data_IF_494046176988
#
_entry.id   IF_494046176988
#
_cell.length_a   1.000
_cell.length_b   1.000
_cell.length_c   1.000
_cell.angle_alpha   90.00
_cell.angle_beta   90.00
_cell.angle_gamma   90.00
#
_symmetry.space_group_name_H-M   'P 1'
#
loop_
_entity.id
_entity.type
_entity.pdbx_description
1 polymer ?
#
# COMPACT_ATOMS: atom_id res chain seq x y z
N UNK A 1 -15.08 24.62 -0.74
CA UNK A 1 -15.46 23.43 -0.45
C UNK A 1 -14.67 22.33 -1.01
N UNK A 2 -14.45 22.54 -2.28
CA UNK A 2 -13.15 21.33 -2.46
C UNK A 2 -12.16 20.86 -1.81
N UNK A 3 -11.77 21.41 -0.72
CA UNK A 3 -10.80 21.07 0.08
C UNK A 3 -10.78 20.19 1.06
N UNK A 4 -12.17 20.68 1.58
CA UNK A 4 -12.64 20.01 3.08
C UNK A 4 -12.95 18.83 2.73
N UNK A 5 -13.42 18.48 1.54
CA UNK A 5 -14.20 17.24 1.02
C UNK A 5 -12.88 16.74 0.16
N UNK A 6 -11.94 16.55 -0.27
CA UNK A 6 -10.69 15.85 -0.34
C UNK A 6 -9.92 15.73 0.69
N UNK A 7 -10.34 16.42 2.15
CA UNK A 7 -9.46 16.23 3.29
C UNK A 7 -10.40 14.88 3.63
N UNK A 8 -11.42 15.21 3.39
CA UNK A 8 -12.20 13.67 4.15
C UNK A 8 -12.33 12.50 3.83
N UNK A 9 -12.10 13.05 1.77
CA UNK A 9 -11.39 11.49 1.19
C UNK A 9 -10.21 10.98 1.61
N UNK A 10 -9.23 12.07 1.95
CA UNK A 10 -7.87 11.52 2.36
C UNK A 10 -8.26 10.26 3.98
N UNK A 11 -8.77 11.26 4.96
CA UNK A 11 -8.98 10.71 5.35
C UNK A 11 -9.76 8.84 5.79
N UNK A 12 -10.42 8.30 4.61
CA UNK A 12 -11.19 7.66 4.61
C UNK A 12 -10.30 7.32 3.74
N UNK A 13 -9.54 7.23 3.04
CA UNK A 13 -8.61 6.42 2.05
C UNK A 13 -7.58 5.54 3.33
N UNK A 14 -6.73 6.89 3.69
CA UNK A 14 -5.64 6.48 4.67
C UNK A 14 -6.11 5.09 5.82
N UNK A 15 -7.86 5.50 6.14
CA UNK A 15 -8.05 3.92 6.64
C UNK A 15 -8.64 2.83 6.37
N UNK A 16 -8.92 2.80 4.70
CA UNK A 16 -9.24 2.26 3.46
C UNK A 16 -7.99 1.03 3.56
N UNK A 17 -7.10 1.80 3.09
CA UNK A 17 -5.45 1.46 2.66
C UNK A 17 -5.03 0.87 4.07
N UNK A 18 -4.95 1.43 5.34
CA UNK A 18 -4.76 1.06 6.43
C UNK A 18 -4.97 -0.49 7.05
N UNK A 19 -6.20 -0.62 7.00
CA UNK A 19 -7.34 -1.79 7.02
C UNK A 19 -6.88 -2.94 6.14
N UNK A 20 -6.23 -2.31 4.99
CA UNK A 20 -6.20 -3.47 3.74
C UNK A 20 -4.94 -4.28 4.33
N UNK A 21 -3.71 -3.28 4.79
CA UNK A 21 -2.47 -4.07 4.88
C UNK A 21 -2.25 -4.58 6.47
N UNK A 22 -3.47 -3.98 7.41
CA UNK A 22 -3.53 -4.91 8.20
C UNK A 22 -4.35 -6.57 8.08
N UNK A 23 -4.87 -6.58 7.44
CA UNK A 23 -5.92 -7.31 6.79
C UNK A 23 -4.91 -8.76 5.57
N UNK A 24 -3.98 -8.47 5.33
CA UNK A 24 -3.35 -8.30 4.24
C UNK A 24 -2.46 -10.29 4.40
N UNK A 25 -2.57 -11.05 5.68
CA UNK A 25 -2.49 -12.22 6.46
C UNK A 25 -3.92 -12.69 5.86
N UNK A 26 -5.18 -12.46 6.22
CA UNK A 26 -5.93 -13.29 5.94
C UNK A 26 -6.48 -12.84 4.58
N UNK A 27 -6.42 -12.00 4.09
CA UNK A 27 -6.61 -11.73 2.47
C UNK A 27 -5.79 -12.96 1.77
N UNK A 28 -4.44 -12.70 1.80
CA UNK A 28 -3.55 -13.97 1.15
C UNK A 28 -3.93 -15.48 1.83
N UNK A 29 -4.01 -15.95 2.56
CA UNK A 29 -5.36 -17.01 3.39
C UNK A 29 -6.36 -16.88 2.13
N UNK A 30 -7.33 -16.38 2.14
CA UNK A 30 -8.43 -16.25 1.10
C UNK A 30 -7.69 -16.35 -0.16
N UNK A 31 -6.96 -15.44 -0.81
CA UNK A 31 -6.50 -15.32 -2.39
C UNK A 31 -5.12 -15.55 -2.60
N UNK A 32 -4.43 -16.69 -2.46
CA UNK A 32 -2.94 -17.22 -2.45
C UNK A 32 -2.15 -16.34 -3.66
N UNK A 33 -2.95 -16.51 -4.49
CA UNK A 33 -2.67 -16.52 -5.93
C UNK A 33 -2.28 -15.35 -6.64
N UNK A 34 -3.01 -14.02 -5.70
CA UNK A 34 -3.25 -12.51 -5.89
C UNK A 34 -2.11 -11.81 -4.93
N UNK A 35 -1.73 -12.82 -3.52
CA UNK A 35 -0.61 -12.22 -2.36
C UNK A 35 0.07 -12.80 -1.95
N UNK A 36 0.32 -14.02 -2.44
CA UNK A 36 2.08 -15.08 -2.23
C UNK A 36 2.10 -15.19 -3.14
N UNK A 37 3.33 -15.08 -3.49
CA UNK A 37 4.62 -15.04 -4.47
C UNK A 37 5.65 -16.32 -4.26
N UNK A 38 5.06 -17.20 -2.92
CA UNK A 38 5.55 -18.50 -2.83
C UNK A 38 4.64 -19.29 -2.98
N UNK A 39 4.93 -20.83 -3.35
CA UNK A 39 4.31 -22.38 -3.55
C UNK A 39 4.69 -22.43 -2.07
N UNK A 40 2.92 -22.61 -1.37
CA UNK A 40 3.32 -23.57 0.33
C UNK A 40 2.50 -22.65 0.82
N UNK A 41 1.76 -23.15 2.29
CA UNK A 41 1.27 -22.23 2.95
C UNK A 41 1.90 -21.02 2.94
N UNK A 42 1.50 -19.46 3.63
CA UNK A 42 1.86 -18.67 3.43
C UNK A 42 2.68 -18.64 4.82
N UNK A 43 2.74 -19.46 5.62
CA UNK A 43 3.39 -19.58 6.90
C UNK A 43 4.95 -19.71 6.61
N UNK A 44 5.03 -20.85 5.29
CA UNK A 44 6.10 -21.58 5.33
C UNK A 44 7.28 -20.55 4.27
N UNK A 45 7.36 -19.59 3.85
CA UNK A 45 7.81 -18.24 3.14
C UNK A 45 8.33 -17.59 4.48
N UNK A 46 9.78 -17.85 4.60
CA UNK A 46 10.48 -16.82 5.46
C UNK A 46 10.33 -15.57 5.51
N UNK A 47 9.86 -14.92 4.43
CA UNK A 47 10.10 -13.67 4.58
C UNK A 47 8.40 -13.02 4.37
N UNK A 48 7.42 -14.41 4.21
CA UNK A 48 6.11 -13.96 4.13
C UNK A 48 5.43 -12.73 5.26
N UNK A 49 6.06 -13.35 6.85
CA UNK A 49 5.27 -13.16 7.73
C UNK A 49 6.08 -11.78 8.46
N UNK A 50 7.27 -11.62 8.06
CA UNK A 50 8.18 -10.54 8.48
C UNK A 50 7.00 -9.16 7.43
N UNK A 51 6.92 -9.42 5.79
CA UNK A 51 6.13 -8.61 5.13
C UNK A 51 5.37 -8.50 5.60
N UNK A 52 3.83 -9.26 5.76
CA UNK A 52 3.08 -9.07 7.15
C UNK A 52 2.58 -8.03 8.54
N UNK A 53 3.75 -8.57 9.00
CA UNK A 53 4.37 -7.49 10.23
C UNK A 53 4.79 -6.42 9.71
N UNK A 54 5.54 -6.23 8.33
CA UNK A 54 5.77 -4.56 8.54
C UNK A 54 4.95 -4.00 7.77
N UNK A 55 3.82 -4.32 7.23
CA UNK A 55 2.46 -4.27 6.49
C UNK A 55 1.44 -3.44 7.55
N UNK A 56 1.25 -4.32 8.95
CA UNK A 56 0.35 -4.10 9.85
C UNK A 56 0.98 -2.88 10.53
N UNK A 57 2.26 -3.04 10.88
CA UNK A 57 2.58 -1.90 11.63
C UNK A 57 2.22 -0.16 10.72
N UNK A 58 2.47 -0.53 9.32
CA UNK A 58 1.90 0.71 8.34
C UNK A 58 0.81 0.81 8.55
N UNK A 59 -0.01 -0.33 7.83
CA UNK A 59 -1.59 0.16 8.06
C UNK A 59 -1.98 0.46 9.80
N UNK A 60 -1.52 0.18 10.68
CA UNK A 60 -1.68 0.72 11.80
C UNK A 60 -1.49 2.59 11.72
N UNK A 61 -0.54 2.45 11.35
CA UNK A 61 0.12 3.97 11.62
C UNK A 61 -0.51 4.76 10.75
N UNK A 62 -1.11 4.44 9.22
CA UNK A 62 -2.00 4.20 8.37
C UNK A 62 -3.20 4.98 8.84
N UNK A 63 -4.22 4.13 10.01
CA UNK A 63 -5.14 4.52 10.56
C UNK A 63 -4.93 5.31 10.98
N UNK A 64 -4.14 5.21 11.94
CA UNK A 64 -3.31 6.82 12.81
C UNK A 64 -3.44 7.82 12.10
N UNK A 65 -2.29 8.38 10.97
CA UNK A 65 -2.10 9.42 10.38
C UNK A 65 -3.69 10.21 9.73
N UNK A 66 -4.54 9.04 9.81
CA UNK A 66 -5.96 9.64 9.40
C UNK A 66 -6.47 10.72 10.50
N UNK A 67 -6.36 10.20 11.24
CA UNK A 67 -6.86 11.13 12.40
C UNK A 67 -6.41 12.59 12.17
N UNK A 68 -5.53 12.95 12.07
CA UNK A 68 -4.54 14.51 11.69
C UNK A 68 -3.36 13.99 10.32
N UNK A 69 -3.98 14.50 8.99
CA UNK A 69 -3.22 13.68 7.54
C UNK A 69 -2.11 14.27 7.42
N UNK A 70 -2.17 15.96 7.85
CA UNK A 70 -1.65 17.09 8.01
C UNK A 70 -0.15 16.82 8.48
N UNK A 71 -0.04 16.20 9.66
CA UNK A 71 0.98 15.85 10.59
C UNK A 71 2.12 14.59 10.24
N UNK A 72 1.12 14.21 8.90
CA UNK A 72 1.84 12.80 9.05
C UNK A 72 1.87 12.67 7.27
N UNK A 73 2.54 13.78 6.35
CA UNK A 73 2.55 14.05 5.02
C UNK A 73 3.81 13.09 4.66
N UNK A 74 4.81 12.71 5.52
CA UNK A 74 6.00 11.87 5.26
C UNK A 74 5.70 10.43 5.21
N UNK A 75 4.73 10.18 6.05
CA UNK A 75 4.29 9.00 6.29
C UNK A 75 3.16 8.76 4.69
N UNK A 76 2.23 9.11 4.35
CA UNK A 76 1.61 9.14 3.60
C UNK A 76 2.88 9.05 2.37
N UNK A 77 3.61 10.29 1.48
CA UNK A 77 4.65 9.93 0.63
C UNK A 77 5.34 9.11 0.62
N UNK A 78 5.62 8.42 1.51
CA UNK A 78 6.38 7.20 2.30
C UNK A 78 5.61 5.91 1.40
N UNK A 79 4.33 5.78 2.15
CA UNK A 79 3.41 4.94 1.31
C UNK A 79 3.41 4.69 -0.12
N UNK A 80 3.50 6.06 -0.75
CA UNK A 80 2.96 6.35 -1.95
C UNK A 80 4.35 5.73 -2.67
N UNK A 81 5.45 6.61 -2.67
CA UNK A 81 6.76 5.85 -3.29
C UNK A 81 7.00 4.63 -2.53
N UNK A 82 7.20 3.65 -1.40
CA UNK A 82 7.40 2.72 -1.33
C UNK A 82 6.31 1.57 -2.32
N UNK A 83 4.86 1.58 -1.99
CA UNK A 83 4.08 1.11 -3.07
C UNK A 83 4.40 0.96 -4.56
N UNK A 84 4.84 2.13 -5.21
CA UNK A 84 5.05 2.40 -6.34
C UNK A 84 6.58 1.28 -6.57
N UNK A 85 7.50 1.57 -5.61
CA UNK A 85 8.59 0.68 -6.03
C UNK A 85 8.43 -0.68 -5.77
N UNK A 86 7.66 -1.22 -5.24
CA UNK A 86 7.02 -2.12 -4.54
C UNK A 86 6.52 -2.92 -5.99
N UNK A 87 5.81 -1.91 -6.43
CA UNK A 87 5.16 -2.89 -7.88
C UNK A 87 6.34 -3.08 -8.85
N UNK A 88 7.11 -1.99 -8.76
CA UNK A 88 7.98 -1.77 -10.19
C UNK A 88 9.03 -3.11 -9.87
N UNK A 89 9.01 -3.23 -8.68
CA UNK A 89 10.12 -4.51 -8.45
C UNK A 89 9.11 -5.97 -8.83
N UNK A 90 8.27 -5.65 -8.81
CA UNK A 90 7.69 -6.84 -8.80
C UNK A 90 7.31 -7.71 -10.18
N UNK A 91 6.99 -6.47 -10.93
CA UNK A 91 7.16 -6.22 -12.75
C UNK A 91 8.39 -6.41 -12.83
N UNK A 92 9.65 -6.57 -12.74
CA UNK A 92 10.45 -6.53 -13.22
C UNK A 92 10.84 -8.01 -13.04
N UNK A 93 10.58 -8.46 -11.64
CA UNK A 93 10.99 -9.75 -11.17
C UNK A 93 10.19 -10.83 -11.97
N UNK A 94 8.96 -10.63 -11.98
CA UNK A 94 7.92 -11.18 -13.67
C UNK A 94 7.89 -11.51 -14.41
N UNK A 95 8.63 -10.49 -14.95
CA UNK A 95 9.13 -10.39 -16.45
C UNK A 95 10.57 -11.18 -16.78
N UNK A 96 11.27 -11.27 -15.75
CA UNK A 96 12.32 -12.10 -15.36
C UNK A 96 12.38 -13.53 -15.19
N UNK A 97 11.39 -14.00 -14.18
CA UNK A 97 10.89 -15.81 -14.27
C UNK A 97 10.02 -15.69 -15.45
N UNK A 98 10.69 -16.36 -16.69
CA UNK A 98 10.25 -16.89 -17.72
C UNK A 98 9.93 -18.60 -17.66
N UNK A 99 10.49 -19.25 -17.03
CA UNK A 99 10.15 -20.42 -16.55
C UNK A 99 8.82 -21.21 -15.96
N UNK A 100 8.46 -20.27 -14.93
CA UNK A 100 7.48 -21.12 -14.18
C UNK A 100 6.18 -20.19 -13.63
N UNK A 101 5.01 -19.91 -14.16
CA UNK A 101 3.93 -19.22 -13.90
C UNK A 101 3.39 -17.91 -13.67
N UNK A 102 3.16 -17.56 -14.46
CA UNK A 102 2.05 -15.93 -15.13
C UNK A 102 1.25 -15.48 -14.16
N UNK A 103 0.43 -16.29 -13.10
CA UNK A 103 -0.23 -15.87 -12.23
C UNK A 103 -0.17 -15.30 -11.20
N UNK A 104 1.08 -14.66 -10.89
CA UNK A 104 1.12 -13.97 -9.34
C UNK A 104 0.73 -12.39 -9.36
N UNK A 105 1.08 -11.71 -10.87
CA UNK A 105 0.79 -10.94 -10.98
C UNK A 105 -0.16 -9.56 -10.55
N UNK A 106 -1.56 -10.42 -10.63
CA UNK A 106 -2.77 -9.76 -10.65
C UNK A 106 -3.32 -8.78 -9.90
N UNK A 107 -3.04 -9.15 -8.64
CA UNK A 107 -3.55 -8.82 -7.18
C UNK A 107 -2.94 -7.46 -6.65
N UNK A 108 -1.49 -7.61 -5.95
CA UNK A 108 -1.06 -7.02 -5.44
C UNK A 108 -0.23 -5.96 -5.87
N UNK A 109 0.14 -5.73 -7.21
CA UNK A 109 0.32 -4.79 -8.76
C UNK A 109 -0.56 -3.81 -8.23
N UNK A 110 -1.64 -4.13 -9.63
CA UNK A 110 -1.79 -3.41 -9.47
C UNK A 110 -3.26 -2.27 -7.88
N UNK A 111 -3.07 -3.25 -7.25
CA UNK A 111 -3.81 -2.68 -5.53
C UNK A 111 -2.65 -1.61 -5.12
N UNK A 112 -1.39 -1.71 -5.23
CA UNK A 112 -0.56 -0.72 -4.55
C UNK A 112 -0.66 0.12 -5.68
N UNK A 113 -0.34 0.54 -7.15
CA UNK A 113 -0.40 1.20 -8.08
C UNK A 113 -1.57 2.12 -7.89
N UNK A 114 -3.15 1.65 -7.52
CA UNK A 114 -4.28 2.19 -7.19
C UNK A 114 -3.70 3.00 -5.79
N UNK A 115 -3.54 2.32 -4.76
CA UNK A 115 -3.34 2.92 -3.54
C UNK A 115 -2.33 4.16 -3.52
N UNK A 116 -1.45 4.20 -4.08
CA UNK A 116 -0.60 5.07 -4.51
C UNK A 116 -0.84 6.29 -5.49
N UNK A 117 -1.24 6.05 -6.56
CA UNK A 117 -2.12 7.06 -7.20
C UNK A 117 -3.79 8.07 -6.41
N UNK A 118 -4.29 7.34 -5.70
CA UNK A 118 -5.16 7.62 -4.56
C UNK A 118 -4.80 8.42 -3.64
N UNK A 119 -3.73 8.00 -3.31
CA UNK A 119 -3.29 8.70 -2.32
C UNK A 119 -2.17 10.09 -2.72
N UNK A 120 -1.50 9.50 -3.50
CA UNK A 120 -0.79 11.29 -4.03
C UNK A 120 -2.19 11.94 -4.60
N UNK A 121 -3.34 11.70 -5.12
CA UNK A 121 -3.81 12.35 -5.62
C UNK A 121 -4.64 13.42 -4.52
N UNK A 122 -4.95 12.46 -3.54
CA UNK A 122 -6.21 13.38 -2.56
C UNK A 122 -5.27 14.27 -1.78
N UNK A 123 -3.55 13.76 -1.49
CA UNK A 123 -2.62 14.82 -0.55
C UNK A 123 -2.69 15.71 -1.78
N UNK A 124 -2.28 16.17 -2.91
CA UNK A 124 -2.28 17.05 -3.78
C UNK A 124 -3.31 17.80 -3.72
N UNK A 125 -4.58 17.14 -3.62
CA UNK A 125 -6.18 18.20 -3.76
C UNK A 125 -6.69 18.52 -2.54
N UNK A 126 -5.91 18.16 -1.57
CA UNK A 126 -6.05 18.56 0.15
C UNK A 126 -5.27 19.95 0.46
N UNK A 127 -3.84 20.27 -0.88
CA UNK A 127 -3.32 21.20 -0.25
C UNK A 127 -2.43 21.26 0.58
N UNK A 128 -1.88 19.87 1.42
CA UNK A 128 -1.25 19.37 2.28
C UNK A 128 -0.17 19.02 1.53
N UNK A 129 0.28 18.44 0.43
CA UNK A 129 1.68 18.56 -0.22
C UNK A 129 2.50 20.27 -0.67
N UNK A 130 1.98 21.11 -0.28
CA UNK A 130 2.41 22.59 -0.41
C UNK A 130 3.44 22.64 0.71
N UNK A 131 3.43 22.08 2.18
CA UNK A 131 3.71 22.03 3.26
C UNK A 131 4.36 21.42 3.90
N UNK A 132 5.13 20.30 3.28
CA UNK A 132 5.66 19.52 3.56
C UNK A 132 7.37 19.19 3.38
N UNK A 133 7.96 19.85 2.57
CA UNK A 133 9.26 19.50 2.10
C UNK A 133 10.46 21.49 2.02
N UNK A 134 10.16 22.33 2.70
CA UNK A 134 10.59 23.70 2.75
C UNK A 134 10.39 24.09 4.22
N UNK A 135 9.80 23.45 4.93
CA UNK A 135 10.16 23.91 6.55
C UNK A 135 11.40 23.00 7.55
#
# INVERSE_FOLDING_TARGET
MTATTSYRLLQIALVVFGAVMLLLYPLAAVWPSGWAWHDGAPHESQYFMMIVGIYAVLGASLCNAARRPEANVSLIWFTVWSSVVHAAIMAVQSMSDTHHHHRHLWGDVPALLLAAGVLAFLVRRSELGRRGFVE
#
